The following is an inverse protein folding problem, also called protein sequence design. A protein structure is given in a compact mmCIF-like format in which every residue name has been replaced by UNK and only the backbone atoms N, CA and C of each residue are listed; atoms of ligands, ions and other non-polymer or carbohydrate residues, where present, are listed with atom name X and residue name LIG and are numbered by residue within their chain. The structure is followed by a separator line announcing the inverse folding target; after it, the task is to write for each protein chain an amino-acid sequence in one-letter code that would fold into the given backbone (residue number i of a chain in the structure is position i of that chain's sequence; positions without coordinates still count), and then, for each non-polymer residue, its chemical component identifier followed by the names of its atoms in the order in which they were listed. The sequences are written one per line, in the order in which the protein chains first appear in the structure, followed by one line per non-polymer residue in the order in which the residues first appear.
data_IF_204290286190
#
_entry.id   IF_204290286190
#
_cell.length_a   1.000
_cell.length_b   1.000
_cell.length_c   1.000
_cell.angle_alpha   90.00
_cell.angle_beta   90.00
_cell.angle_gamma   90.00
#
_symmetry.space_group_name_H-M   'P 1'
#
loop_
_entity.id
_entity.type
_entity.pdbx_description
1 polymer ?
#
# COMPACT_ATOMS: atom_id res chain seq x y z
N UNK A 1 42.23 37.82 9.17
CA UNK A 1 42.31 36.97 10.27
C UNK A 1 41.90 35.69 10.06
N UNK A 2 43.23 34.62 10.30
CA UNK A 2 43.17 33.30 9.81
C UNK A 2 43.53 32.53 11.32
N UNK A 3 42.05 32.29 11.73
CA UNK A 3 41.88 31.09 12.80
C UNK A 3 42.85 29.79 12.19
N UNK A 4 43.73 29.62 12.86
CA UNK A 4 44.26 27.84 13.11
C UNK A 4 43.52 27.09 14.23
N UNK A 5 42.50 26.24 13.82
CA UNK A 5 41.84 25.21 14.59
C UNK A 5 42.83 23.66 14.81
N UNK A 6 43.50 23.85 15.99
CA UNK A 6 44.01 22.34 16.52
C UNK A 6 43.96 21.11 16.49
N UNK A 7 44.05 19.93 16.13
CA UNK A 7 43.35 18.73 16.20
C UNK A 7 43.83 17.84 17.50
N UNK A 8 43.04 17.54 17.89
CA UNK A 8 43.46 16.96 19.15
C UNK A 8 44.22 15.22 18.46
N UNK A 9 44.74 15.03 19.74
CA UNK A 9 45.42 13.60 19.15
C UNK A 9 45.05 12.44 19.15
N UNK A 10 44.91 11.47 18.04
CA UNK A 10 44.99 9.91 18.67
C UNK A 10 45.03 9.24 19.78
N UNK A 11 43.63 8.62 20.70
CA UNK A 11 43.86 7.52 21.07
C UNK A 11 43.01 7.01 22.03
N UNK A 12 42.11 6.07 21.76
CA UNK A 12 41.68 5.26 22.57
C UNK A 12 41.19 3.74 21.55
N UNK A 13 41.95 2.39 22.03
CA UNK A 13 41.83 1.51 21.05
C UNK A 13 40.37 0.56 21.79
N UNK A 14 39.14 1.12 21.15
CA UNK A 14 37.90 -0.21 21.50
C UNK A 14 38.02 -1.50 21.13
N UNK A 15 38.17 -2.51 22.79
CA UNK A 15 38.49 -3.91 22.72
C UNK A 15 36.92 -4.41 22.04
N UNK A 16 36.94 -5.63 21.08
CA UNK A 16 35.95 -6.14 20.35
C UNK A 16 35.50 -7.60 20.88
N UNK A 17 34.61 -8.09 21.71
CA UNK A 17 34.35 -9.18 22.49
C UNK A 17 34.16 -9.83 21.65
N UNK A 18 34.55 -11.46 21.12
CA UNK A 18 34.47 -12.23 20.58
C UNK A 18 33.13 -12.42 20.07
N UNK A 19 33.06 -13.43 18.67
CA UNK A 19 32.21 -13.49 17.40
C UNK A 19 31.48 -14.63 18.42
N UNK A 20 31.00 -14.88 18.93
CA UNK A 20 30.09 -16.15 19.61
C UNK A 20 29.18 -16.74 18.66
N UNK A 21 29.54 -17.71 17.86
CA UNK A 21 28.76 -18.27 16.85
C UNK A 21 27.16 -18.82 17.77
N UNK A 22 26.12 -18.96 17.12
CA UNK A 22 24.75 -19.41 17.44
C UNK A 22 24.51 -20.58 16.27
N UNK A 23 23.68 -21.34 16.18
CA UNK A 23 23.65 -22.32 15.27
C UNK A 23 22.74 -22.23 14.59
N UNK A 24 23.23 -22.69 13.59
CA UNK A 24 22.29 -22.82 11.79
C UNK A 24 20.69 -23.57 12.78
N UNK A 25 19.81 -22.59 12.26
CA UNK A 25 18.50 -22.95 11.85
C UNK A 25 18.53 -23.35 10.89
N UNK A 26 17.85 -25.05 10.95
CA UNK A 26 17.28 -25.85 9.46
C UNK A 26 15.94 -24.95 8.97
N UNK A 27 15.86 -24.23 7.88
CA UNK A 27 14.74 -23.96 7.06
C UNK A 27 14.37 -24.96 6.52
N UNK A 28 13.00 -25.20 6.63
CA UNK A 28 12.58 -26.52 6.45
C UNK A 28 12.18 -26.57 4.66
N UNK A 29 12.59 -27.85 4.04
CA UNK A 29 12.35 -28.03 2.35
C UNK A 29 10.87 -27.47 1.94
N UNK A 30 10.69 -26.20 1.02
CA UNK A 30 9.43 -26.40 0.45
C UNK A 30 9.22 -27.25 -0.50
N UNK A 31 9.91 -28.26 -1.17
CA UNK A 31 9.16 -29.52 -1.86
C UNK A 31 8.86 -30.63 -1.46
N UNK A 32 8.18 -30.23 0.18
CA UNK A 32 7.59 -31.50 0.85
C UNK A 32 6.29 -31.74 0.24
N UNK A 33 5.40 -30.71 -0.02
CA UNK A 33 3.94 -31.10 -0.13
C UNK A 33 3.66 -30.89 -2.03
N UNK A 34 3.96 -31.68 -2.36
CA UNK A 34 3.07 -32.12 -3.89
C UNK A 34 2.85 -33.68 -4.08
N UNK A 35 1.62 -33.90 -4.52
CA UNK A 35 0.80 -35.19 -4.61
C UNK A 35 0.32 -35.57 -3.03
N UNK A 36 -0.72 -35.78 -3.14
CA UNK A 36 -2.26 -36.47 -4.08
C UNK A 36 -3.29 -35.32 -3.83
N UNK A 37 -4.75 -35.71 -4.20
CA UNK A 37 -5.17 -36.45 -5.39
C UNK A 37 -6.52 -36.26 -5.77
N UNK A 38 -7.18 -36.74 -7.33
CA UNK A 38 -8.38 -37.21 -7.87
C UNK A 38 -9.81 -36.28 -7.51
N UNK A 39 -10.17 -35.41 -8.47
CA UNK A 39 -11.56 -36.05 -9.12
C UNK A 39 -12.64 -35.79 -8.28
N UNK A 40 -13.53 -35.04 -8.02
CA UNK A 40 -15.31 -35.52 -8.17
C UNK A 40 -15.98 -34.30 -8.91
N UNK A 41 -15.80 -34.89 -9.95
CA UNK A 41 -17.12 -33.87 -10.85
C UNK A 41 -18.75 -34.39 -9.90
N UNK A 42 -19.29 -33.48 -9.87
CA UNK A 42 -21.14 -33.45 -9.86
C UNK A 42 -21.58 -31.65 -10.01
N UNK A 43 -22.72 -32.59 -10.93
CA UNK A 43 -23.39 -31.08 -11.28
C UNK A 43 -24.38 -30.33 -10.30
N UNK A 44 -24.30 -29.12 -10.50
CA UNK A 44 -25.27 -28.23 -10.46
C UNK A 44 -26.18 -27.57 -11.40
N UNK A 45 -27.42 -28.46 -11.27
CA UNK A 45 -28.54 -27.80 -11.95
C UNK A 45 -29.03 -27.00 -11.11
N UNK A 46 -29.10 -25.26 -11.19
CA UNK A 46 -30.53 -25.02 -10.55
C UNK A 46 -31.13 -24.23 -11.97
N UNK A 47 -32.72 -24.72 -11.73
CA UNK A 47 -33.86 -24.36 -12.65
C UNK A 47 -33.91 -22.58 -13.18
N UNK A 48 -33.86 -22.95 -14.49
CA UNK A 48 -34.86 -21.82 -15.23
C UNK A 48 -36.46 -22.18 -14.46
N UNK A 49 -36.65 -20.53 -14.48
CA UNK A 49 -38.19 -20.47 -13.75
C UNK A 49 -37.87 -19.63 -12.52
N UNK A 50 -38.57 -17.89 -13.13
CA UNK A 50 -38.79 -16.94 -12.21
C UNK A 50 -36.96 -16.25 -12.12
N UNK A 51 -36.93 -14.87 -12.63
CA UNK A 51 -37.64 -13.81 -12.47
C UNK A 51 -38.33 -13.17 -13.89
N UNK A 52 -39.54 -12.68 -13.64
CA UNK A 52 -39.75 -11.83 -14.76
C UNK A 52 -40.56 -10.86 -14.78
N UNK A 53 -40.34 -9.93 -13.66
CA UNK A 53 -40.74 -8.51 -13.25
C UNK A 53 -39.80 -7.59 -13.03
N UNK A 54 -39.99 -6.39 -13.28
CA UNK A 54 -39.24 -5.21 -12.72
C UNK A 54 -37.70 -5.44 -13.27
N UNK A 55 -38.09 -5.36 -15.18
CA UNK A 55 -36.93 -4.32 -16.06
C UNK A 55 -36.73 -2.89 -15.35
N UNK A 56 -35.58 -2.01 -14.76
CA UNK A 56 -35.37 -1.18 -15.02
C UNK A 56 -35.44 -0.41 -16.08
N UNK A 57 -35.35 0.68 -17.03
CA UNK A 57 -35.33 1.53 -18.15
C UNK A 57 -33.90 1.43 -18.72
N UNK A 58 -34.00 1.51 -20.09
CA UNK A 58 -33.04 0.98 -20.54
C UNK A 58 -31.34 1.65 -20.44
N UNK A 59 -31.54 2.66 -20.11
CA UNK A 59 -30.49 3.52 -20.18
C UNK A 59 -29.22 3.64 -19.19
N UNK A 60 -29.40 2.45 -18.49
CA UNK A 60 -28.57 1.94 -17.33
C UNK A 60 -27.81 0.66 -17.82
N UNK A 61 -28.02 -0.35 -18.99
CA UNK A 61 -27.48 -1.13 -18.53
C UNK A 61 -26.62 -1.03 -19.55
N UNK A 62 -25.69 -0.11 -19.99
CA UNK A 62 -24.24 -0.39 -20.86
C UNK A 62 -23.23 -0.09 -20.02
N UNK A 63 -23.37 1.00 -18.73
CA UNK A 63 -22.35 1.32 -17.51
C UNK A 63 -22.39 -0.18 -16.29
N UNK A 64 -23.22 -1.08 -16.43
CA UNK A 64 -23.09 -2.14 -15.63
C UNK A 64 -22.51 -3.26 -16.74
N UNK A 65 -22.47 -3.10 -18.06
CA UNK A 65 -21.51 -4.01 -19.01
C UNK A 65 -20.31 -3.80 -18.84
N UNK A 66 -20.29 -2.80 -19.14
CA UNK A 66 -18.75 -2.19 -19.04
C UNK A 66 -17.75 -2.24 -17.59
N UNK A 67 -18.81 -2.15 -16.02
CA UNK A 67 -18.06 -2.76 -15.08
C UNK A 67 -17.58 -3.96 -15.10
N UNK A 68 -19.00 -4.99 -15.64
CA UNK A 68 -18.57 -6.50 -15.60
C UNK A 68 -17.15 -6.92 -16.51
N UNK A 69 -17.37 -5.91 -17.81
CA UNK A 69 -15.90 -6.63 -18.55
C UNK A 69 -14.59 -6.34 -18.16
N UNK A 70 -14.53 -5.10 -17.66
CA UNK A 70 -13.13 -4.88 -16.25
C UNK A 70 -12.69 -5.93 -15.60
N UNK A 71 -13.97 -6.20 -14.78
CA UNK A 71 -13.23 -7.14 -13.87
C UNK A 71 -13.09 -8.49 -14.57
N UNK A 72 -13.26 -8.49 -16.01
CA UNK A 72 -12.79 -9.98 -16.83
C UNK A 72 -11.51 -10.19 -17.50
N UNK A 73 -10.84 -8.94 -17.25
CA UNK A 73 -9.40 -8.72 -17.64
C UNK A 73 -8.01 -8.66 -17.03
N UNK A 74 -8.02 -9.44 -16.16
CA UNK A 74 -6.96 -9.72 -15.33
C UNK A 74 -6.39 -10.91 -15.15
N UNK A 75 -5.44 -11.59 -15.70
CA UNK A 75 -5.26 -13.20 -15.70
C UNK A 75 -4.07 -13.93 -14.77
N UNK A 76 -4.08 -13.05 -13.61
CA UNK A 76 -3.50 -12.92 -12.17
C UNK A 76 -4.52 -13.12 -11.33
N UNK A 77 -5.01 -13.23 -10.72
CA UNK A 77 -6.41 -13.43 -9.90
C UNK A 77 -5.75 -13.25 -8.16
N UNK A 78 -4.77 -12.36 -8.24
CA UNK A 78 -4.36 -11.73 -6.44
C UNK A 78 -5.17 -10.95 -6.40
N UNK A 79 -6.16 -11.68 -5.45
CA UNK A 79 -7.30 -10.39 -4.35
C UNK A 79 -7.12 -9.49 -3.81
N UNK A 80 -7.50 -8.42 -4.18
CA UNK A 80 -6.97 -7.40 -3.47
C UNK A 80 -7.28 -7.90 -1.75
N UNK A 81 -6.18 -7.36 -1.10
CA UNK A 81 -6.48 -7.19 0.38
C UNK A 81 -7.31 -6.31 1.29
N UNK A 82 -7.19 -5.02 0.81
CA UNK A 82 -8.09 -4.41 0.92
C UNK A 82 -8.04 -3.31 -0.45
N UNK A 83 -9.28 -2.86 -0.62
CA UNK A 83 -9.81 -1.98 -1.06
C UNK A 83 -10.13 -0.71 -0.72
N UNK A 84 -10.14 0.74 -0.46
CA UNK A 84 -10.23 1.93 -0.60
C UNK A 84 -11.36 2.60 -1.80
N UNK A 85 -12.62 2.72 -1.46
CA UNK A 85 -13.26 3.65 -2.47
C UNK A 85 -13.40 5.03 -2.46
N UNK A 86 -13.37 5.97 -3.29
CA UNK A 86 -13.74 7.41 -3.64
C UNK A 86 -14.56 7.71 -4.54
N UNK A 87 -15.25 8.88 -3.91
CA UNK A 87 -16.38 9.69 -4.88
C UNK A 87 -15.39 10.47 -5.98
N UNK A 88 -15.24 10.09 -7.27
CA UNK A 88 -14.85 11.36 -8.62
C UNK A 88 -15.73 11.62 -9.06
N UNK A 89 -16.18 12.69 -9.35
CA UNK A 89 -17.17 13.46 -10.19
C UNK A 89 -18.86 12.47 -9.85
N UNK A 90 -18.94 12.22 -8.72
CA UNK A 90 -20.35 11.37 -8.66
C UNK A 90 -19.87 9.85 -8.79
N UNK A 91 -19.01 9.50 -9.35
CA UNK A 91 -19.03 7.88 -9.71
C UNK A 91 -17.70 7.52 -8.93
N UNK A 92 -17.73 6.03 -8.80
CA UNK A 92 -16.56 5.62 -7.51
C UNK A 92 -14.93 4.87 -8.58
N UNK A 93 -14.18 5.51 -7.81
CA UNK A 93 -12.65 5.42 -8.03
C UNK A 93 -12.39 4.51 -7.02
N UNK A 94 -11.93 3.32 -7.35
CA UNK A 94 -11.73 2.10 -6.48
C UNK A 94 -9.85 1.77 -6.45
N UNK A 95 -9.58 2.18 -5.34
CA UNK A 95 -8.08 2.05 -4.71
C UNK A 95 -7.85 0.58 -4.34
N UNK A 96 -6.86 -0.62 -4.73
CA UNK A 96 -6.72 -1.58 -4.48
C UNK A 96 -5.13 -2.00 -3.72
N UNK A 97 -5.17 -2.68 -3.00
CA UNK A 97 -3.87 -3.00 -2.12
C UNK A 97 -3.87 -4.55 -2.29
N UNK A 98 -3.00 -5.55 -2.08
CA UNK A 98 -2.45 -6.46 -2.64
C UNK A 98 -2.21 -6.62 -1.19
N UNK A 99 -2.14 -8.08 -0.75
CA UNK A 99 -0.96 -8.85 0.71
C UNK A 99 -0.21 -8.36 0.17
N UNK A 100 0.80 -7.79 1.45
CA UNK A 100 2.25 -7.32 1.76
C UNK A 100 2.89 -9.37 1.62
N UNK A 101 3.64 -9.50 0.63
CA UNK A 101 4.80 -10.08 0.31
C UNK A 101 5.98 -10.31 0.32
N UNK A 102 6.69 -11.51 0.66
CA UNK A 102 8.36 -11.41 0.74
C UNK A 102 8.85 -11.26 -0.28
N UNK A 103 9.33 -10.95 -0.97
CA UNK A 103 9.83 -10.67 -2.40
C UNK A 103 11.40 -11.98 -2.48
N UNK A 104 11.69 -12.20 -3.66
CA UNK A 104 12.93 -13.05 -4.03
C UNK A 104 13.88 -12.53 -3.44
N UNK A 105 14.16 -10.98 -3.27
CA UNK A 105 15.19 -9.79 -2.58
C UNK A 105 15.60 -10.08 -1.36
N UNK A 106 14.23 -10.68 -0.66
CA UNK A 106 14.45 -10.29 0.89
C UNK A 106 13.74 -9.39 1.63
N UNK A 107 12.86 -8.46 1.04
CA UNK A 107 12.33 -7.16 1.31
C UNK A 107 10.83 -7.74 1.13
N UNK A 108 10.03 -6.87 2.00
CA UNK A 108 8.33 -7.43 1.55
C UNK A 108 8.24 -6.45 0.51
N UNK A 109 7.22 -6.86 -0.38
CA UNK A 109 6.40 -5.52 -1.22
C UNK A 109 4.83 -5.81 -1.11
N UNK A 110 4.37 -4.11 -1.17
CA UNK A 110 2.98 -4.12 -1.40
C UNK A 110 2.62 -3.67 -2.94
N UNK A 111 1.88 -4.33 -3.83
CA UNK A 111 1.37 -4.02 -4.47
C UNK A 111 0.46 -3.38 -4.67
N UNK A 112 -0.17 -1.94 -5.61
CA UNK A 112 -1.20 -1.48 -5.37
C UNK A 112 -1.80 -0.64 -6.82
N UNK A 113 -2.64 -0.79 -6.56
CA UNK A 113 -3.58 -0.35 -8.17
C UNK A 113 -4.57 1.25 -8.07
N UNK A 114 -4.81 1.99 -9.20
CA UNK A 114 -6.22 2.89 -8.83
C UNK A 114 -6.48 2.69 -10.22
N UNK A 115 -7.72 2.54 -10.34
CA UNK A 115 -8.76 2.27 -11.44
C UNK A 115 -9.07 3.37 -11.75
N UNK A 116 -8.81 4.62 -12.33
CA UNK A 116 -8.88 5.72 -13.36
C UNK A 116 -10.25 5.33 -14.06
N UNK A 117 -11.21 6.42 -14.42
CA UNK A 117 -12.02 6.47 -16.05
C UNK A 117 -11.34 6.10 -16.84
N UNK A 118 -10.14 6.23 -17.42
CA UNK A 118 -9.76 6.19 -18.48
C UNK A 118 -8.77 4.83 -18.40
N UNK A 119 -8.58 4.60 -17.29
CA UNK A 119 -7.70 3.02 -17.17
C UNK A 119 -6.65 3.23 -16.06
N UNK A 120 -6.43 1.94 -15.72
CA UNK A 120 -6.00 1.51 -14.15
C UNK A 120 -4.14 2.03 -14.29
N UNK A 121 -3.75 2.58 -12.98
CA UNK A 121 -2.20 2.85 -12.74
C UNK A 121 -1.96 1.94 -11.39
N UNK A 122 -1.07 0.60 -11.83
CA UNK A 122 -0.47 0.28 -10.72
C UNK A 122 1.02 -0.03 -10.48
N UNK A 123 1.56 0.25 -9.49
CA UNK A 123 3.14 0.18 -9.11
C UNK A 123 3.47 -0.75 -7.73
N UNK A 124 4.54 -0.85 -6.72
CA UNK A 124 4.72 -1.47 -5.97
C UNK A 124 5.20 -0.70 -4.73
N UNK A 125 4.99 -0.48 -3.45
CA UNK A 125 6.19 0.14 -2.28
C UNK A 125 7.14 -1.52 -2.03
N UNK A 126 8.06 -0.82 -1.37
CA UNK A 126 9.11 -2.12 -0.76
C UNK A 126 9.01 -1.38 0.67
N UNK A 127 9.24 -2.40 1.94
CA UNK A 127 9.69 -2.21 2.84
C UNK A 127 10.21 -3.55 3.71
N UNK A 128 10.61 -3.20 5.15
CA UNK A 128 11.60 -4.23 5.88
C UNK A 128 10.15 -5.40 5.89
N UNK A 129 9.22 -4.70 6.66
CA UNK A 129 8.32 -5.87 6.94
C UNK A 129 6.76 -5.35 6.13
N UNK A 130 5.91 -6.45 6.61
CA UNK A 130 4.58 -6.23 5.97
C UNK A 130 3.84 -4.99 5.91
N UNK A 131 3.93 -4.75 7.16
CA UNK A 131 3.52 -3.65 7.93
C UNK A 131 3.90 -2.39 7.02
N UNK A 132 5.10 -2.28 7.18
CA UNK A 132 5.83 -1.01 6.72
C UNK A 132 5.54 -0.87 5.09
N UNK A 133 5.71 -1.91 4.32
CA UNK A 133 5.32 -2.30 3.13
C UNK A 133 3.50 -1.97 2.64
N UNK A 134 3.09 -2.27 3.12
CA UNK A 134 1.84 -1.94 3.39
C UNK A 134 1.76 0.13 3.51
N UNK A 135 1.93 0.27 4.15
CA UNK A 135 1.82 1.90 5.01
C UNK A 135 2.13 2.93 3.53
N UNK A 136 3.60 2.41 2.82
CA UNK A 136 4.42 3.05 2.08
C UNK A 136 3.86 2.90 0.61
N UNK A 137 2.84 2.34 0.65
CA UNK A 137 2.13 1.75 -0.62
C UNK A 137 0.47 3.30 -0.32
N UNK A 138 0.18 2.92 0.85
CA UNK A 138 -0.84 3.83 1.34
C UNK A 138 -0.65 5.51 1.47
N UNK A 139 0.91 5.63 1.46
CA UNK A 139 1.23 6.77 1.42
C UNK A 139 1.26 7.10 -0.20
N UNK A 140 2.08 6.25 -0.79
CA UNK A 140 2.06 6.30 -2.50
C UNK A 140 1.16 6.39 -2.89
N UNK A 141 -0.29 6.23 -2.79
CA UNK A 141 -1.39 6.45 -3.55
C UNK A 141 -1.78 8.13 -2.94
N UNK A 142 -1.97 8.11 -1.92
CA UNK A 142 -2.22 9.16 -1.29
C UNK A 142 -1.52 10.54 -1.90
N UNK A 143 -0.34 10.59 -1.88
CA UNK A 143 0.58 11.48 -2.86
C UNK A 143 0.15 11.81 -4.11
N UNK A 144 -0.13 10.56 -4.92
CA UNK A 144 -0.81 10.62 -5.97
C UNK A 144 -2.01 10.90 -6.34
N UNK A 145 -3.09 10.57 -5.45
CA UNK A 145 -4.56 10.93 -5.53
C UNK A 145 -4.44 12.41 -5.04
N UNK A 146 -3.33 13.13 -4.19
CA UNK A 146 -3.61 14.89 -4.19
C UNK A 146 -2.68 15.25 -5.11
N UNK A 147 -1.63 14.46 -5.77
CA UNK A 147 -1.58 15.41 -7.11
C UNK A 147 -2.16 15.16 -8.18
N UNK A 148 -3.43 14.95 -8.11
CA UNK A 148 -4.49 14.19 -9.23
C UNK A 148 -5.19 15.66 -9.40
N UNK A 149 -5.37 16.24 -11.01
CA UNK A 149 -6.48 17.36 -11.21
C UNK A 149 -8.00 17.08 -10.88
N UNK A 150 -8.15 15.96 -10.26
CA UNK A 150 -9.39 15.59 -9.78
C UNK A 150 -9.32 16.05 -8.18
N UNK A 151 -8.62 15.71 -7.43
CA UNK A 151 -8.49 16.24 -6.52
C UNK A 151 -8.18 17.61 -5.95
N UNK A 152 -6.96 18.49 -6.92
CA UNK A 152 -6.80 19.91 -7.18
C UNK A 152 -8.21 20.50 -7.21
N UNK A 153 -9.38 19.88 -8.46
CA UNK A 153 -10.18 20.79 -8.30
C UNK A 153 -10.99 19.92 -7.89
N UNK A 154 -11.09 19.65 -6.78
CA UNK A 154 -12.33 19.54 -5.45
C UNK A 154 -13.22 18.64 -5.77
N UNK A 155 -12.99 17.64 -7.05
CA UNK A 155 -13.84 16.64 -7.41
C UNK A 155 -13.76 14.96 -7.10
N UNK A 156 -12.72 14.83 -6.14
CA UNK A 156 -11.76 13.78 -5.35
C UNK A 156 -12.47 13.78 -4.46
N UNK A 157 -13.38 12.93 -3.69
CA UNK A 157 -13.53 13.10 -2.20
C UNK A 157 -13.68 11.85 -1.41
N UNK A 158 -13.36 11.73 -0.12
CA UNK A 158 -14.01 10.81 0.66
C UNK A 158 -14.88 10.74 1.48
N UNK A 159 -16.37 10.11 1.21
CA UNK A 159 -17.69 10.35 2.15
C UNK A 159 -18.12 12.05 1.64
N UNK A 160 -17.79 12.37 0.67
CA UNK A 160 -17.82 14.25 0.34
C UNK A 160 -16.74 15.16 1.07
N UNK A 161 -15.99 14.52 1.81
CA UNK A 161 -14.50 15.21 2.46
C UNK A 161 -13.74 15.62 1.46
N UNK A 162 -12.94 16.71 1.49
CA UNK A 162 -11.46 16.58 0.93
C UNK A 162 -10.60 15.80 1.77
N UNK A 163 -10.21 15.55 2.72
CA UNK A 163 -9.58 14.62 3.61
C UNK A 163 -10.00 13.33 3.12
N UNK A 164 -8.59 12.63 2.93
CA UNK A 164 -9.08 10.93 1.96
C UNK A 164 -8.89 10.06 3.19
N UNK A 165 -8.28 10.34 4.42
CA UNK A 165 -7.74 9.43 5.64
C UNK A 165 -7.19 8.10 5.06
N UNK A 166 -6.04 8.83 4.41
CA UNK A 166 -4.89 7.97 4.11
C UNK A 166 -3.42 8.51 4.88
N UNK A 167 -2.78 7.58 5.08
CA UNK A 167 -1.53 8.32 5.79
C UNK A 167 -0.46 9.29 4.70
N UNK A 168 -0.35 10.17 5.52
CA UNK A 168 0.17 11.15 4.61
C UNK A 168 1.77 10.63 4.66
N UNK A 169 2.46 11.21 3.97
CA UNK A 169 3.98 10.59 3.76
C UNK A 169 4.56 11.86 4.90
N UNK A 170 5.94 10.74 5.34
CA UNK A 170 6.58 11.23 6.38
C UNK A 170 7.57 12.42 6.26
N UNK A 171 7.48 12.78 4.79
CA UNK A 171 7.89 14.60 4.50
C UNK A 171 7.38 15.86 4.94
N UNK A 172 5.55 15.46 5.84
CA UNK A 172 4.92 16.26 6.35
C UNK A 172 5.21 16.52 7.80
N UNK A 173 6.56 17.46 7.93
CA UNK A 173 6.93 17.72 9.40
C UNK A 173 7.83 16.25 9.89
N UNK A 174 7.88 17.51 11.24
CA UNK A 174 9.04 15.89 12.16
C UNK A 174 8.22 15.31 12.93
N UNK A 175 8.48 13.77 12.36
CA UNK A 175 7.71 12.91 12.60
C UNK A 175 7.94 12.71 14.22
N UNK A 176 8.68 13.39 15.05
CA UNK A 176 9.10 13.69 16.52
C UNK A 176 9.54 15.00 16.70
N UNK A 177 8.68 16.24 17.16
CA UNK A 177 9.74 17.26 17.68
C UNK A 177 10.77 16.94 18.71
N UNK A 178 11.97 16.68 17.97
CA UNK A 178 13.10 16.75 18.76
C UNK A 178 13.18 17.16 20.60
N UNK A 179 13.08 17.10 21.61
CA UNK A 179 12.83 17.84 22.67
C UNK A 179 13.87 18.28 22.71
N UNK A 180 13.89 19.67 22.99
CA UNK A 180 14.95 20.49 23.33
C UNK A 180 16.18 20.02 23.96
N UNK A 181 17.45 20.22 23.65
CA UNK A 181 18.26 19.35 24.34
C UNK A 181 18.42 19.92 25.76
N UNK A 182 19.01 19.33 26.77
CA UNK A 182 18.06 19.30 28.06
C UNK A 182 19.30 20.32 28.85
N UNK A 183 18.76 21.95 28.61
CA UNK A 183 19.70 23.05 29.27
C UNK A 183 19.27 23.99 28.48
N UNK A 184 18.64 24.00 27.34
CA UNK A 184 18.26 25.00 26.40
C UNK A 184 16.50 25.52 27.28
N UNK A 185 17.34 26.56 28.43
CA UNK A 185 16.31 27.14 28.66
C UNK A 185 15.70 28.30 28.08
N UNK A 186 14.52 28.37 28.11
CA UNK A 186 13.87 30.27 27.59
C UNK A 186 14.90 31.50 28.10
N UNK A 187 15.79 32.02 27.07
CA UNK A 187 16.53 33.10 27.52
C UNK A 187 15.03 34.43 27.20
N UNK A 188 14.18 34.52 28.49
CA UNK A 188 13.61 35.48 28.89
C UNK A 188 14.53 37.01 28.41
N UNK A 189 13.83 37.24 27.03
CA UNK A 189 14.62 38.68 26.85
C UNK A 189 13.49 39.39 26.22
N UNK A 190 12.76 40.67 27.14
CA UNK A 190 11.89 41.44 27.35
C UNK A 190 12.33 42.31 25.80
#
# INVERSE_FOLDING_TARGET
MIVFMKSPPDSAAHDQPELRSKPENDCPDPDSQRRRSTTCIVAVRISEVYIRAQLPPLASAHDSALAAFQRLRNPMNETAFVERCFDLNGGELVVRFMTPAKAPGGEFQCRWSIGWPDGEVSHRACGEDGIQALTLAMQAVHDRLLDSEAYKAGRLTLWGQGDLDLPPSWTTGPLYQIPPPPGGWPTDND
#
